data_IF_298030016179
#
_entry.id   IF_298030016179
#
_cell.length_a   1.000
_cell.length_b   1.000
_cell.length_c   1.000
_cell.angle_alpha   90.00
_cell.angle_beta   90.00
_cell.angle_gamma   90.00
#
_symmetry.space_group_name_H-M   'P 1'
#
loop_
_entity.id
_entity.type
_entity.pdbx_description
1 polymer ?
#
# COMPACT_ATOMS: atom_id res chain seq x y z
N UNK A 1 -0.68 -14.81 6.56
CA UNK A 1 -0.96 -14.02 6.84
C UNK A 1 -0.95 -13.39 5.82
N UNK A 2 -2.35 -12.70 5.11
CA UNK A 2 -2.31 -12.22 3.96
C UNK A 2 -3.45 -11.05 4.23
N UNK A 3 -2.07 -9.81 4.16
CA UNK A 3 -3.08 -8.31 4.83
C UNK A 3 -3.42 -7.78 3.17
N UNK A 4 -4.83 -6.78 3.40
CA UNK A 4 -5.51 -6.35 2.22
C UNK A 4 -6.25 -5.82 2.54
N UNK A 5 -6.81 -4.22 2.23
CA UNK A 5 -7.05 -3.40 2.79
C UNK A 5 -8.55 -3.55 3.20
N UNK A 6 -9.42 -4.25 3.71
CA UNK A 6 -10.23 -4.39 3.93
C UNK A 6 -10.29 -5.44 4.78
N UNK A 7 -9.20 -6.03 5.36
CA UNK A 7 -9.11 -6.88 6.48
C UNK A 7 -8.46 -5.85 7.73
N UNK A 8 -7.16 -4.69 6.86
CA UNK A 8 -6.97 -4.05 8.05
C UNK A 8 -8.24 -3.06 8.67
N UNK A 9 -9.26 -2.79 7.67
CA UNK A 9 -10.86 -1.98 7.83
C UNK A 9 -11.49 -2.34 9.09
N UNK A 10 -11.56 -3.78 8.92
CA UNK A 10 -12.21 -5.03 9.73
C UNK A 10 -11.92 -4.65 11.28
N UNK A 11 -10.85 -4.79 11.24
CA UNK A 11 -10.04 -5.11 12.29
C UNK A 11 -10.29 -3.29 13.26
N UNK A 12 -10.13 -1.99 12.76
CA UNK A 12 -10.06 -0.66 13.18
C UNK A 12 -8.74 -0.29 13.08
N UNK A 13 -7.83 -1.56 12.03
CA UNK A 13 -6.24 -0.94 12.49
C UNK A 13 -5.82 0.55 11.98
N UNK A 14 -4.92 0.99 12.88
CA UNK A 14 -4.77 2.52 12.80
C UNK A 14 -3.14 2.12 12.92
N UNK A 15 -2.49 0.83 12.40
CA UNK A 15 -1.00 0.79 12.09
C UNK A 15 -0.52 1.49 10.81
N UNK A 16 0.89 2.02 11.19
CA UNK A 16 1.46 3.23 10.36
C UNK A 16 1.08 3.06 8.63
N UNK A 17 0.82 1.90 8.12
CA UNK A 17 0.72 1.86 6.36
C UNK A 17 -0.62 1.82 6.44
N UNK A 18 -1.87 1.33 6.82
CA UNK A 18 -3.22 2.36 6.85
C UNK A 18 -3.21 3.43 7.07
N UNK A 19 -2.51 4.24 8.35
CA UNK A 19 -2.70 5.58 8.13
C UNK A 19 -2.31 6.47 6.85
N UNK A 20 -1.00 5.68 6.33
CA UNK A 20 -0.76 6.36 4.91
C UNK A 20 -1.16 6.03 3.95
N UNK A 21 -2.23 5.70 3.73
CA UNK A 21 -2.93 5.10 2.61
C UNK A 21 -3.52 6.57 1.79
N UNK A 22 -3.72 7.50 2.95
CA UNK A 22 -4.02 9.19 2.31
C UNK A 22 -2.84 9.84 1.28
N UNK A 23 -1.69 9.62 1.70
CA UNK A 23 -0.23 10.50 1.22
C UNK A 23 0.18 9.14 0.15
N UNK A 24 -0.25 7.89 -0.42
CA UNK A 24 0.22 7.32 -1.07
C UNK A 24 -1.02 7.28 -2.05
N UNK A 25 -2.16 7.53 -1.79
CA UNK A 25 -3.34 7.70 -2.55
C UNK A 25 -3.20 9.54 -3.60
N UNK A 26 -2.98 10.38 -2.63
CA UNK A 26 -2.25 11.39 -2.78
C UNK A 26 -0.86 11.09 -4.04
N UNK A 27 0.37 10.90 -3.79
CA UNK A 27 0.94 10.52 -4.71
C UNK A 27 1.07 9.99 -6.24
N UNK A 28 -0.29 8.88 -5.96
CA UNK A 28 -0.31 8.72 -7.26
C UNK A 28 -1.34 9.14 -8.03
N UNK A 29 -1.83 10.41 -7.67
CA UNK A 29 -2.83 11.19 -8.14
C UNK A 29 -1.84 12.56 -8.74
N UNK A 30 -0.85 12.96 -8.12
CA UNK A 30 0.32 13.70 -7.91
C UNK A 30 0.80 13.23 -9.70
N UNK A 31 1.44 11.68 -9.73
CA UNK A 31 1.75 10.86 -10.97
C UNK A 31 1.50 10.69 -12.09
N UNK A 32 -0.05 10.67 -11.70
CA UNK A 32 -1.07 10.56 -13.14
C UNK A 32 -1.29 12.21 -13.24
N UNK A 33 -1.27 12.83 -12.72
CA UNK A 33 -1.35 14.43 -13.36
C UNK A 33 -0.51 14.88 -13.85
N UNK A 34 0.85 14.79 -13.39
CA UNK A 34 2.14 14.70 -13.81
C UNK A 34 2.35 14.09 -15.53
N UNK A 35 1.85 12.75 -15.43
CA UNK A 35 1.25 12.34 -16.90
C UNK A 35 0.79 12.75 -17.93
N UNK A 36 -0.47 12.72 -17.26
CA UNK A 36 -1.27 13.04 -18.36
C UNK A 36 -1.27 14.57 -18.87
N UNK A 37 -1.02 15.50 -17.91
CA UNK A 37 -0.76 17.45 -18.08
C UNK A 37 0.65 17.67 -18.37
N UNK A 38 1.48 16.96 -17.90
CA UNK A 38 2.90 17.39 -18.20
C UNK A 38 3.18 18.84 -18.80
N UNK A 39 3.20 18.14 -20.72
CA UNK A 39 3.62 19.08 -21.45
C UNK A 39 2.34 20.06 -22.10
N UNK A 40 1.50 20.16 -21.13
CA UNK A 40 0.72 21.54 -21.05
C UNK A 40 1.08 22.14 -20.24
N UNK A 41 1.42 21.82 -18.92
CA UNK A 41 1.57 22.91 -18.03
C UNK A 41 2.80 23.68 -17.73
N UNK A 42 2.73 24.91 -17.45
CA UNK A 42 3.83 26.33 -17.70
C UNK A 42 4.49 25.67 -16.90
N UNK A 43 5.63 26.31 -16.48
CA UNK A 43 6.82 25.95 -15.37
C UNK A 43 6.32 26.30 -13.83
N UNK A 44 5.92 27.56 -13.79
CA UNK A 44 4.90 27.61 -12.21
C UNK A 44 4.39 26.59 -12.06
N UNK A 45 3.44 25.83 -12.80
CA UNK A 45 2.57 24.58 -12.68
C UNK A 45 3.21 23.57 -11.94
N UNK A 46 4.55 23.14 -13.06
CA UNK A 46 5.53 21.92 -12.94
C UNK A 46 6.14 21.91 -11.67
N UNK A 47 6.70 23.60 -11.46
CA UNK A 47 7.32 23.80 -10.02
C UNK A 47 6.48 23.20 -8.91
N UNK A 48 5.29 23.65 -8.82
CA UNK A 48 4.05 22.92 -7.70
C UNK A 48 4.18 21.78 -7.74
N UNK A 49 4.09 21.39 -8.67
CA UNK A 49 3.23 19.86 -8.94
C UNK A 49 4.69 19.06 -8.35
N UNK A 50 6.17 19.53 -9.00
CA UNK A 50 7.61 19.13 -8.07
C UNK A 50 7.18 19.18 -6.51
N UNK A 51 7.20 20.39 -6.11
CA UNK A 51 6.96 20.72 -4.76
C UNK A 51 6.04 20.16 -4.09
N UNK A 52 4.82 19.70 -4.61
CA UNK A 52 4.14 18.66 -3.96
C UNK A 52 4.37 17.62 -3.55
N UNK A 53 5.14 16.71 -4.98
CA UNK A 53 5.21 15.02 -4.86
C UNK A 53 6.54 15.47 -4.04
N UNK A 54 7.70 16.11 -3.54
CA UNK A 54 8.55 16.26 -3.07
C UNK A 54 8.45 16.39 -1.37
N UNK A 55 7.19 16.88 -1.06
CA UNK A 55 6.13 16.83 0.21
C UNK A 55 5.79 15.12 0.18
N UNK A 56 4.98 14.88 -0.60
CA UNK A 56 4.41 13.87 -0.19
C UNK A 56 5.65 12.39 0.02
N UNK A 57 6.42 12.12 -0.86
CA UNK A 57 7.88 11.34 -0.80
C UNK A 57 7.98 11.74 -0.04
N UNK A 58 8.88 12.55 0.74
CA UNK A 58 9.82 12.58 2.22
C UNK A 58 8.89 12.81 2.96
N UNK A 59 7.78 13.18 3.30
CA UNK A 59 6.99 12.52 4.37
C UNK A 59 6.56 10.94 4.75
N UNK A 60 6.81 10.29 3.56
CA UNK A 60 6.62 8.53 3.75
C UNK A 60 7.79 8.20 4.87
N UNK A 61 8.72 8.30 4.73
CA UNK A 61 9.29 7.72 6.11
C UNK A 61 8.83 8.26 7.58
N UNK A 62 8.18 9.49 7.90
CA UNK A 62 7.61 9.59 9.01
C UNK A 62 6.27 8.83 9.26
N UNK A 63 5.36 8.61 8.22
CA UNK A 63 4.24 8.02 8.14
C UNK A 63 4.16 6.05 8.09
N UNK A 64 5.10 6.00 7.21
CA UNK A 64 5.18 4.39 6.79
C UNK A 64 6.71 4.51 6.27
N UNK A 65 7.78 4.11 7.00
CA UNK A 65 9.47 3.97 6.19
C UNK A 65 9.42 3.07 5.06
N UNK A 66 8.44 2.19 5.34
CA UNK A 66 8.12 1.01 3.76
C UNK A 66 7.57 1.77 2.55
N UNK A 67 6.85 3.18 2.61
CA UNK A 67 6.12 3.22 1.60
C UNK A 67 7.78 3.96 0.59
N UNK A 68 8.28 4.48 0.98
CA UNK A 68 9.39 5.12 0.03
C UNK A 68 10.15 4.58 -0.51
N UNK A 69 10.38 3.07 0.05
CA UNK A 69 10.61 1.83 -0.59
C UNK A 69 10.09 1.75 -2.36
N UNK A 70 8.76 1.82 -1.86
CA UNK A 70 8.12 1.39 -3.27
C UNK A 70 7.60 2.25 -4.06
N UNK A 71 7.64 3.28 -3.36
CA UNK A 71 6.85 5.25 -3.99
C UNK A 71 8.12 5.49 -4.88
N UNK A 72 9.42 5.71 -4.27
CA UNK A 72 10.51 6.17 -4.70
C UNK A 72 10.69 5.88 -6.24
N UNK A 73 10.90 4.60 -6.18
CA UNK A 73 11.11 3.68 -7.68
C UNK A 73 9.83 3.87 -8.59
N UNK A 74 8.49 4.42 -8.20
CA UNK A 74 7.20 4.23 -9.12
C UNK A 74 7.59 5.80 -9.72
N UNK A 75 8.08 6.48 -8.35
CA UNK A 75 8.31 7.99 -8.91
C UNK A 75 9.39 8.30 -10.13
N UNK A 76 10.55 7.44 -9.72
CA UNK A 76 12.01 7.66 -10.90
C UNK A 76 11.31 7.06 -12.07
N UNK A 77 11.04 6.33 -12.47
CA UNK A 77 10.20 5.21 -13.53
C UNK A 77 8.99 6.55 -13.96
N UNK A 78 8.47 7.08 -13.60
CA UNK A 78 6.94 7.29 -14.12
C UNK A 78 8.03 8.75 -15.05
N UNK A 79 8.84 9.60 -13.68
CA UNK A 79 9.71 10.39 -14.32
C UNK A 79 10.31 10.03 -15.49
N UNK A 80 11.34 9.74 -15.77
CA UNK A 80 12.22 8.56 -16.45
C UNK A 80 11.55 8.47 -18.11
N UNK A 81 9.88 7.97 -17.73
CA UNK A 81 9.29 7.96 -18.83
C UNK A 81 8.23 9.39 -19.34
N UNK A 82 8.83 10.24 -18.99
CA UNK A 82 8.00 11.59 -19.05
C UNK A 82 9.49 12.24 -19.78
N UNK A 83 10.37 12.03 -19.23
CA UNK A 83 11.36 12.69 -19.72
C UNK A 83 11.74 11.61 -21.14
N UNK A 84 11.66 10.43 -21.14
CA UNK A 84 11.16 10.00 -22.77
C UNK A 84 10.43 10.12 -23.83
N UNK A 85 9.32 10.46 -23.23
CA UNK A 85 7.97 11.16 -24.19
C UNK A 85 8.19 12.35 -24.50
N UNK A 86 8.88 13.16 -23.66
CA UNK A 86 8.94 14.51 -24.25
C UNK A 86 10.60 14.77 -24.60
N UNK A 87 11.43 13.64 -25.08
CA UNK A 87 13.01 14.11 -25.15
C UNK A 87 13.10 14.77 -26.72
N UNK A 88 12.32 15.01 -27.33
CA UNK A 88 12.38 15.71 -28.64
C UNK A 88 12.37 17.28 -28.32
N UNK A 89 11.59 18.06 -27.25
CA UNK A 89 11.77 19.20 -27.13
C UNK A 89 12.02 18.81 -25.15
N UNK A 90 13.31 18.97 -24.20
CA UNK A 90 13.24 18.56 -23.24
C UNK A 90 13.84 19.94 -22.41
N UNK A 91 12.75 20.06 -21.68
CA UNK A 91 12.90 21.83 -20.75
C UNK A 91 13.69 21.11 -19.27
N UNK A 92 13.94 22.28 -18.66
CA UNK A 92 14.48 22.26 -16.94
C UNK A 92 13.73 21.88 -16.63
N UNK A 93 13.04 21.70 -16.40
CA UNK A 93 11.07 21.37 -15.31
C UNK A 93 11.43 19.87 -15.45
N UNK A 94 11.52 19.39 -16.90
CA UNK A 94 11.57 17.97 -17.02
C UNK A 94 12.75 17.02 -16.74
N UNK A 95 13.94 17.29 -16.70
CA UNK A 95 15.28 17.10 -15.92
C UNK A 95 15.33 17.01 -14.28
N UNK A 96 14.37 18.68 -13.72
CA UNK A 96 14.49 19.00 -12.17
C UNK A 96 13.53 17.61 -11.93
N UNK A 97 12.29 17.18 -12.52
CA UNK A 97 11.24 16.22 -12.10
C UNK A 97 12.11 14.90 -11.69
N UNK A 98 13.23 14.46 -12.59
CA UNK A 98 13.55 13.10 -12.39
C UNK A 98 14.90 13.57 -11.37
N UNK A 99 15.41 14.99 -11.28
CA UNK A 99 17.02 14.57 -10.69
C UNK A 99 16.47 15.52 -9.43
N UNK A 100 15.62 16.46 -9.26
CA UNK A 100 15.61 17.06 -8.14
C UNK A 100 14.87 16.84 -6.80
N UNK A 101 13.52 16.11 -7.36
CA UNK A 101 13.00 15.53 -6.58
C UNK A 101 13.48 14.72 -5.31
N UNK A 102 14.10 13.63 -5.53
CA UNK A 102 14.99 12.89 -4.65
C UNK A 102 15.34 13.71 -3.53
N UNK A 103 16.37 14.03 -3.74
CA UNK A 103 17.21 14.87 -3.02
C UNK A 103 16.33 16.04 -1.95
N UNK A 104 15.54 16.90 -2.99
CA UNK A 104 14.45 17.53 -2.04
C UNK A 104 13.49 17.13 -0.62
N UNK A 105 13.04 16.19 -1.30
CA UNK A 105 12.22 15.16 -0.63
C UNK A 105 12.97 14.72 0.67
N UNK A 106 14.09 14.41 0.34
CA UNK A 106 15.11 14.26 1.64
C UNK A 106 15.38 15.51 2.93
N UNK A 107 15.37 16.62 1.81
CA UNK A 107 16.27 17.89 2.80
C UNK A 107 14.93 18.45 3.27
N UNK A 108 13.78 18.73 2.68
CA UNK A 108 12.42 18.77 3.57
C UNK A 108 12.51 18.08 5.20
N UNK A 109 12.78 16.79 4.72
CA UNK A 109 12.53 15.85 6.50
C UNK A 109 14.21 15.65 7.00
N UNK A 110 14.81 16.50 6.48
CA UNK A 110 16.80 16.64 7.08
C UNK A 110 16.62 16.01 8.49
N UNK A 111 15.96 16.99 9.73
CA UNK A 111 15.47 16.58 11.02
C UNK A 111 15.68 15.23 10.88
N UNK A 112 14.63 15.17 10.46
CA UNK A 112 14.31 13.27 11.16
C UNK A 112 15.01 12.48 10.64
N UNK A 113 15.77 12.48 9.58
CA UNK A 113 16.54 11.49 8.80
C UNK A 113 17.74 12.02 9.21
N UNK A 114 18.06 12.13 10.23
CA UNK A 114 19.55 12.83 10.94
C UNK A 114 19.37 12.33 12.36
N UNK A 115 17.98 12.15 13.06
CA UNK A 115 17.69 11.40 14.31
C UNK A 115 17.11 10.10 14.04
N UNK A 116 16.49 9.55 12.57
CA UNK A 116 15.76 8.72 12.60
C UNK A 116 17.13 7.11 12.96
N UNK A 117 16.52 6.41 13.84
CA UNK A 117 16.96 4.95 14.52
C UNK A 117 16.43 3.73 13.80
N UNK A 118 16.72 2.96 13.02
CA UNK A 118 16.15 1.73 12.59
C UNK A 118 17.11 0.71 12.86
N UNK A 119 15.48 -0.56 13.51
CA UNK A 119 16.07 -1.43 13.42
C UNK A 119 15.80 -2.74 12.71
N UNK A 120 15.90 -1.94 11.13
CA UNK A 120 15.59 -3.38 10.16
C UNK A 120 17.13 -4.38 9.61
N UNK A 121 16.25 -5.14 9.75
CA UNK A 121 17.56 -6.20 9.04
C UNK A 121 17.67 -6.48 7.46
N UNK A 122 18.44 -6.71 7.09
CA UNK A 122 19.13 -7.75 5.97
C UNK A 122 17.73 -8.28 5.10
N UNK A 123 17.87 -7.86 3.72
CA UNK A 123 17.22 -8.26 2.62
C UNK A 123 17.36 -9.94 2.92
N UNK A 124 16.58 -10.64 3.04
CA UNK A 124 17.19 -12.37 2.85
C UNK A 124 15.56 -13.19 2.04
N UNK A 125 15.74 -14.02 1.49
CA UNK A 125 14.76 -15.02 0.69
C UNK A 125 14.17 -15.60 1.01
N UNK A 126 12.91 -15.49 0.62
CA UNK A 126 11.56 -16.52 1.08
C UNK A 126 11.80 -17.84 1.03
N UNK A 127 11.79 -18.70 2.27
CA UNK A 127 11.65 -20.25 1.71
C UNK A 127 10.66 -20.61 1.70
N UNK A 128 9.61 -19.84 2.25
CA UNK A 128 8.31 -20.74 2.11
C UNK A 128 7.30 -19.51 1.48
N UNK A 129 7.16 -20.02 0.07
CA UNK A 129 6.61 -18.62 -0.84
C UNK A 129 4.81 -19.12 -0.58
N UNK A 130 3.85 -18.14 -1.03
CA UNK A 130 2.51 -18.23 -0.29
C UNK A 130 1.82 -19.30 -1.24
N UNK A 131 0.82 -19.94 -0.28
CA UNK A 131 -0.22 -21.06 -1.56
C UNK A 131 -0.83 -20.35 -2.16
N UNK A 132 -0.75 -20.45 -3.42
CA UNK A 132 -1.60 -20.10 -4.78
C UNK A 132 -3.08 -20.66 -4.37
N UNK A 133 -3.46 -20.76 -3.81
CA UNK A 133 -5.24 -20.46 -3.68
C UNK A 133 -5.34 -19.34 -2.63
N UNK A 134 -4.62 -19.17 -1.63
CA UNK A 134 -4.62 -18.42 -0.75
C UNK A 134 -4.27 -17.10 -1.17
N UNK A 135 -3.33 -16.64 -2.33
CA UNK A 135 -2.69 -15.83 -2.77
C UNK A 135 -4.13 -15.35 -3.89
N UNK A 136 -4.50 -16.28 -4.72
CA UNK A 136 -5.71 -15.94 -5.17
C UNK A 136 -7.13 -15.36 -4.42
N UNK A 137 -6.73 -16.22 -3.40
CA UNK A 137 -8.20 -15.49 -2.55
C UNK A 137 -8.12 -13.57 -2.01
N UNK A 138 -6.93 -13.29 -2.29
CA UNK A 138 -6.52 -12.38 -1.99
C UNK A 138 -6.32 -11.54 -3.33
N UNK A 139 -5.33 -11.94 -4.03
CA UNK A 139 -4.99 -11.39 -5.59
C UNK A 139 -5.98 -11.60 -6.42
N UNK A 140 -6.78 -12.47 -6.48
CA UNK A 140 -7.34 -13.24 -7.34
C UNK A 140 -8.24 -12.27 -8.48
N UNK A 141 -8.95 -11.42 -8.36
CA UNK A 141 -9.96 -10.45 -8.85
C UNK A 141 -9.12 -9.43 -9.99
N UNK A 142 -7.73 -9.06 -9.11
CA UNK A 142 -6.84 -8.44 -10.23
C UNK A 142 -6.05 -9.22 -11.34
N UNK A 143 -5.70 -10.27 -11.06
CA UNK A 143 -5.35 -11.29 -12.10
C UNK A 143 -6.02 -11.88 -12.93
N UNK A 144 -7.44 -12.29 -12.68
CA UNK A 144 -8.19 -12.58 -13.56
C UNK A 144 -8.87 -11.38 -14.39
N UNK A 145 -8.62 -10.35 -14.21
CA UNK A 145 -9.34 -8.95 -14.90
C UNK A 145 -8.40 -8.76 -15.61
N UNK A 146 -7.01 -8.88 -15.18
CA UNK A 146 -5.42 -8.24 -16.54
C UNK A 146 -5.73 -9.64 -17.33
N UNK A 147 -5.97 -10.72 -17.24
CA UNK A 147 -5.44 -11.79 -18.10
C UNK A 147 -6.37 -11.73 -18.40
N UNK A 148 -7.66 -11.38 -18.08
CA UNK A 148 -8.70 -11.49 -19.17
C UNK A 148 -8.75 -9.85 -20.34
N UNK A 149 -8.11 -8.88 -19.91
CA UNK A 149 -7.87 -7.83 -20.42
C UNK A 149 -6.63 -7.94 -21.69
N UNK A 150 -5.84 -8.76 -21.21
CA UNK A 150 -4.74 -9.00 -21.92
C UNK A 150 -4.70 -10.58 -22.96
N UNK A 151 -5.98 -11.38 -22.91
CA UNK A 151 -6.13 -12.52 -23.82
C UNK A 151 -5.60 -11.93 -25.27
N UNK A 152 -6.05 -10.83 -25.90
CA UNK A 152 -5.35 -10.59 -27.49
C UNK A 152 -4.00 -10.69 -27.30
N UNK A 153 -2.83 -10.02 -26.17
CA UNK A 153 -1.78 -10.47 -26.52
C UNK A 153 -1.12 -11.54 -26.36
N UNK A 154 -1.77 -12.24 -25.30
CA UNK A 154 -1.30 -13.90 -25.01
C UNK A 154 -1.28 -14.63 -26.25
N UNK A 155 -2.75 -14.43 -27.02
CA UNK A 155 -2.95 -14.93 -28.59
C UNK A 155 -1.91 -15.14 -29.33
N UNK A 156 -1.38 -13.57 -29.34
CA UNK A 156 -0.37 -12.95 -30.11
C UNK A 156 0.75 -13.30 -30.10
N UNK A 157 1.28 -13.80 -28.73
CA UNK A 157 2.87 -13.83 -28.38
C UNK A 157 2.82 -14.85 -27.25
N UNK A 158 2.08 -16.10 -27.49
CA UNK A 158 2.27 -17.20 -26.60
C UNK A 158 3.56 -17.34 -25.94
N UNK A 159 4.62 -17.33 -26.39
CA UNK A 159 5.60 -17.85 -25.72
C UNK A 159 6.10 -17.09 -25.01
N UNK A 160 5.47 -15.64 -24.48
CA UNK A 160 5.78 -15.06 -23.51
C UNK A 160 5.12 -15.52 -22.06
N UNK A 161 4.23 -16.50 -22.07
CA UNK A 161 3.97 -17.33 -20.99
C UNK A 161 4.91 -18.31 -20.52
N UNK A 162 6.33 -18.57 -21.10
CA UNK A 162 7.51 -18.90 -20.34
C UNK A 162 7.93 -18.42 -19.45
N UNK A 163 7.93 -17.14 -19.29
CA UNK A 163 8.12 -16.21 -18.23
C UNK A 163 7.73 -16.43 -16.70
N UNK A 164 6.82 -17.37 -16.96
CA UNK A 164 6.43 -18.04 -15.34
C UNK A 164 7.13 -19.42 -14.87
N UNK A 165 7.56 -20.30 -15.96
CA UNK A 165 7.95 -21.32 -15.68
C UNK A 165 9.17 -21.15 -14.54
N UNK A 166 10.74 -19.82 -14.63
CA UNK A 166 11.75 -19.98 -13.59
C UNK A 166 10.72 -20.10 -12.54
N UNK A 167 9.81 -19.52 -12.26
CA UNK A 167 9.18 -19.11 -10.62
C UNK A 167 8.17 -20.87 -10.23
N UNK A 168 7.58 -21.51 -10.99
CA UNK A 168 6.65 -22.52 -11.55
C UNK A 168 7.84 -23.76 -10.99
N UNK A 169 9.20 -23.68 -11.57
CA UNK A 169 9.93 -24.81 -11.34
C UNK A 169 10.74 -24.74 -10.17
N UNK A 170 10.77 -23.58 -9.24
CA UNK A 170 11.67 -22.84 -8.50
C UNK A 170 10.33 -23.02 -7.09
N UNK A 171 9.38 -23.74 -7.01
CA UNK A 171 7.90 -23.88 -6.23
C UNK A 171 7.10 -22.73 -5.39
N UNK A 172 7.67 -21.28 -6.47
CA UNK A 172 6.80 -20.02 -6.44
C UNK A 172 5.90 -19.53 -7.43
N UNK A 173 4.78 -20.08 -6.90
CA UNK A 173 3.80 -20.96 -8.02
C UNK A 173 2.81 -19.06 -7.53
N UNK A 174 2.34 -18.72 -6.75
CA UNK A 174 2.11 -17.32 -6.08
C UNK A 174 2.89 -16.52 -7.36
N UNK A 175 4.46 -15.86 -7.86
CA UNK A 175 4.84 -15.28 -8.42
C UNK A 175 4.80 -15.74 -9.69
N UNK A 176 4.42 -16.83 -9.98
CA UNK A 176 4.40 -17.51 -11.27
C UNK A 176 2.94 -17.24 -11.73
N UNK A 177 2.00 -17.26 -11.21
CA UNK A 177 0.91 -16.41 -11.44
C UNK A 177 0.94 -15.10 -11.40
N UNK A 178 1.63 -14.00 -10.61
CA UNK A 178 1.71 -12.64 -10.78
C UNK A 178 2.45 -12.54 -12.00
N UNK A 179 3.67 -12.89 -12.58
CA UNK A 179 4.36 -12.62 -13.69
C UNK A 179 3.64 -13.02 -15.23
N UNK A 180 2.81 -13.40 -15.37
CA UNK A 180 2.01 -13.52 -16.29
C UNK A 180 1.50 -12.34 -16.81
N UNK A 181 0.37 -11.81 -16.30
CA UNK A 181 0.29 -10.26 -16.45
C UNK A 181 1.43 -9.47 -16.79
N UNK A 182 1.80 -8.92 -15.85
CA UNK A 182 3.43 -8.04 -15.54
C UNK A 182 4.33 -8.50 -17.04
N UNK A 183 4.30 -9.78 -17.69
CA UNK A 183 5.62 -10.01 -18.88
C UNK A 183 4.63 -9.37 -20.05
N UNK A 184 3.33 -9.59 -19.94
CA UNK A 184 2.39 -8.81 -21.10
C UNK A 184 2.40 -7.17 -21.11
N UNK A 185 2.38 -6.59 -19.93
CA UNK A 185 2.27 -5.57 -19.93
C UNK A 185 3.71 -4.64 -20.30
N UNK A 186 4.61 -5.12 -19.47
CA UNK A 186 5.67 -4.78 -20.07
C UNK A 186 5.91 -5.21 -22.09
N UNK A 187 5.71 -5.95 -22.33
CA UNK A 187 5.68 -6.69 -23.48
C UNK A 187 4.73 -5.41 -24.52
N UNK A 188 3.99 -4.74 -24.17
CA UNK A 188 3.77 -3.19 -24.82
C UNK A 188 4.38 -1.86 -24.94
N UNK A 189 4.07 -1.45 -26.41
CA UNK A 189 4.94 -0.20 -26.63
C UNK A 189 4.68 0.68 -26.20
N UNK A 190 3.30 1.32 -25.99
CA UNK A 190 2.81 2.07 -25.97
C UNK A 190 2.28 2.29 -24.35
N UNK A 191 2.66 2.73 -23.57
CA UNK A 191 2.03 2.48 -21.92
C UNK A 191 1.79 3.44 -21.18
N UNK A 192 0.40 3.60 -20.70
CA UNK A 192 -0.22 4.04 -20.33
C UNK A 192 -0.12 4.05 -19.14
N UNK A 193 0.02 5.26 -18.08
CA UNK A 193 -0.02 5.10 -16.52
C UNK A 193 -0.66 4.33 -15.85
N UNK A 194 -1.58 3.83 -16.56
CA UNK A 194 -2.64 2.34 -15.51
C UNK A 194 -1.78 1.64 -15.95
N UNK A 195 -1.21 1.01 -16.73
CA UNK A 195 -0.31 0.06 -17.49
C UNK A 195 0.69 -0.23 -16.42
N UNK A 196 1.53 1.01 -15.88
CA UNK A 196 2.85 1.26 -15.29
C UNK A 196 2.13 1.00 -14.05
N UNK A 197 1.47 1.42 -13.19
CA UNK A 197 0.53 1.40 -12.09
C UNK A 197 0.61 -0.54 -11.84
N UNK A 198 -0.23 -0.83 -12.89
CA UNK A 198 -0.33 -2.46 -12.58
C UNK A 198 0.80 -2.94 -12.95
N UNK A 199 1.63 -3.15 -13.94
CA UNK A 199 2.79 -3.50 -14.12
C UNK A 199 3.54 -3.28 -12.24
N UNK A 200 4.14 -2.44 -11.80
CA UNK A 200 4.26 -2.00 -10.68
C UNK A 200 3.71 -3.03 -9.22
N UNK A 201 2.71 -2.97 -8.82
CA UNK A 201 2.09 -3.50 -8.27
C UNK A 201 2.07 -4.85 -8.32
N UNK A 202 2.18 -5.45 -9.46
CA UNK A 202 2.73 -6.43 -9.95
C UNK A 202 3.75 -7.10 -9.54
N UNK A 203 4.76 -6.42 -9.62
CA UNK A 203 6.22 -6.61 -9.00
C UNK A 203 6.66 -6.27 -7.88
N UNK A 204 5.71 -5.61 -6.89
CA UNK A 204 5.72 -5.79 -5.78
C UNK A 204 5.15 -7.20 -5.24
N UNK A 205 4.37 -7.82 -5.48
CA UNK A 205 3.66 -9.15 -5.48
C UNK A 205 4.31 -10.13 -5.98
N UNK A 206 5.49 -10.02 -6.75
CA UNK A 206 6.70 -11.16 -7.45
C UNK A 206 7.78 -10.63 -6.23
N UNK A 207 7.58 -9.38 -5.92
CA UNK A 207 8.97 -9.17 -5.10
C UNK A 207 8.78 -9.62 -3.63
N UNK A 208 7.68 -10.00 -3.02
CA UNK A 208 7.01 -10.35 -2.12
C UNK A 208 6.92 -12.19 -1.62
N UNK A 209 6.90 -12.43 -2.90
CA UNK A 209 7.47 -14.11 -3.27
C UNK A 209 8.50 -14.45 -2.97
N UNK A 210 9.62 -13.32 -3.07
CA UNK A 210 11.09 -13.98 -3.60
C UNK A 210 11.81 -13.62 -2.45
N UNK A 211 11.60 -12.05 -1.97
CA UNK A 211 12.60 -11.79 -0.96
C UNK A 211 11.47 -11.04 -0.06
N UNK A 212 12.31 -10.90 1.51
CA UNK A 212 11.58 -10.33 2.54
C UNK A 212 13.00 -9.30 3.16
N UNK A 213 12.34 -8.11 4.32
CA UNK A 213 13.22 -7.57 4.92
C UNK A 213 13.35 -8.35 6.28
N UNK A 214 14.01 -8.87 6.76
CA UNK A 214 14.11 -9.89 7.59
C UNK A 214 13.87 -8.52 9.23
N UNK A 215 13.10 -9.01 10.50
CA UNK A 215 13.09 -8.23 11.55
C UNK A 215 12.32 -9.28 12.53
N UNK A 216 12.13 -8.21 13.81
CA UNK A 216 11.62 -9.10 15.16
C UNK A 216 10.67 -10.09 15.26
N UNK A 217 10.36 -10.15 13.64
CA UNK A 217 8.90 -11.69 13.90
C UNK A 217 9.30 -13.13 14.18
N UNK A 218 10.44 -13.10 14.09
CA UNK A 218 10.97 -14.94 14.41
C UNK A 218 10.72 -15.68 13.38
N UNK A 219 10.86 -16.63 13.22
CA UNK A 219 11.08 -17.56 12.04
C UNK A 219 9.32 -17.97 11.89
N UNK A 220 8.54 -17.71 12.80
CA UNK A 220 7.20 -18.17 12.34
C UNK A 220 6.67 -17.58 11.43
N UNK A 221 6.62 -15.70 11.57
CA UNK A 221 5.94 -14.73 10.95
C UNK A 221 7.31 -13.91 9.77
N UNK A 222 8.68 -14.66 9.48
CA UNK A 222 9.35 -14.39 9.24
C UNK A 222 9.44 -12.86 7.43
N UNK A 223 8.48 -12.84 7.65
CA UNK A 223 8.30 -12.47 6.07
C UNK A 223 6.51 -11.24 6.10
N UNK A 224 6.19 -11.49 7.09
CA UNK A 224 4.27 -10.96 7.96
C UNK A 224 4.84 -9.09 7.37
N UNK A 225 5.88 -8.48 7.94
CA UNK A 225 5.63 -7.28 7.90
C UNK A 225 5.96 -6.94 6.22
N UNK A 226 6.91 -7.40 5.67
CA UNK A 226 7.01 -7.39 4.29
C UNK A 226 5.35 -7.58 2.98
N UNK A 227 4.97 -8.75 3.70
CA UNK A 227 3.42 -8.64 2.94
C UNK A 227 2.71 -7.49 3.48
N UNK A 228 2.70 -7.57 4.75
CA UNK A 228 1.40 -5.88 5.33
C UNK A 228 1.53 -4.76 4.85
N UNK A 229 3.10 -4.45 4.81
CA UNK A 229 3.53 -2.61 4.45
C UNK A 229 3.34 -3.25 2.84
N UNK A 230 3.76 -4.20 2.20
CA UNK A 230 3.68 -3.89 0.55
C UNK A 230 2.84 -4.25 -0.39
N UNK A 231 1.78 -5.28 0.17
CA UNK A 231 0.43 -5.52 -0.44
C UNK A 231 -0.72 -4.36 -0.26
N UNK A 232 -0.62 -3.35 0.92
CA UNK A 232 -1.42 -2.45 1.06
C UNK A 232 -1.53 -1.51 -0.11
N UNK A 233 0.32 -0.90 -0.49
CA UNK A 233 0.69 -0.01 -1.50
C UNK A 233 0.18 -1.11 -3.34
N UNK A 234 0.42 -2.35 -2.93
CA UNK A 234 0.44 -3.36 -4.34
C UNK A 234 -1.26 -3.16 -4.40
N UNK A 235 -2.13 -3.56 -3.44
CA UNK A 235 -3.82 -3.70 -3.73
C UNK A 235 -4.28 -2.31 -3.97
N UNK A 236 -3.78 -0.84 -3.06
CA UNK A 236 -4.04 0.49 -4.04
C UNK A 236 -3.40 0.60 -5.43
N UNK A 237 -2.79 -0.05 -6.00
CA UNK A 237 -2.08 0.20 -7.49
C UNK A 237 -2.90 -0.37 -8.33
N UNK A 238 -2.94 -2.36 -8.06
CA UNK A 238 -3.51 -3.19 -8.73
C UNK A 238 -4.97 -2.55 -9.32
N UNK A 239 -5.67 -2.26 -7.68
CA UNK A 239 -7.18 -1.94 -7.79
C UNK A 239 -7.61 -0.90 -8.92
N UNK A 240 -6.56 0.30 -8.36
CA UNK A 240 -6.64 1.67 -9.46
C UNK A 240 -6.30 1.51 -10.80
N UNK A 241 -5.53 0.27 -11.42
CA UNK A 241 -5.02 -0.13 -12.61
C UNK A 241 -6.15 -0.51 -12.73
N UNK A 242 -6.48 -2.00 -12.58
CA UNK A 242 -7.61 -2.96 -13.18
C UNK A 242 -8.93 -1.99 -12.96
N UNK A 243 -9.21 -1.66 -12.74
CA UNK A 243 -10.62 -1.06 -12.84
C UNK A 243 -10.94 0.34 -13.41
N UNK A 244 -9.75 1.18 -13.45
CA UNK A 244 -9.35 2.19 -14.70
C UNK A 244 -9.33 1.59 -15.56
N UNK A 245 -8.63 0.28 -16.68
CA UNK A 245 -8.48 -0.22 -17.70
C UNK A 245 -9.78 -1.24 -18.25
N UNK A 246 -11.02 -1.35 -17.39
CA UNK A 246 -11.81 -2.21 -17.27
C UNK A 246 -12.72 -1.05 -18.03
N UNK A 247 -12.68 0.05 -17.70
CA UNK A 247 -13.75 1.27 -17.70
C UNK A 247 -13.25 1.78 -18.88
N UNK A 248 -11.69 2.34 -19.00
CA UNK A 248 -11.57 2.22 -20.38
C UNK A 248 -12.00 1.93 -21.39
N UNK A 249 -11.89 0.45 -21.26
CA UNK A 249 -12.38 -1.24 -22.62
C UNK A 249 -14.22 -0.82 -22.47
N UNK A 250 -15.08 -0.54 -21.15
CA UNK A 250 -16.31 -0.69 -21.46
C UNK A 250 -16.56 0.60 -22.40
N UNK A 251 -15.96 1.73 -22.68
CA UNK A 251 -16.25 3.18 -22.98
C UNK A 251 -15.78 2.94 -24.21
N UNK A 252 -14.64 2.67 -24.59
CA UNK A 252 -14.52 1.80 -26.16
C UNK A 252 -15.60 0.82 -26.84
N UNK A 253 -16.01 0.06 -25.94
CA UNK A 253 -17.28 -1.07 -26.67
C UNK A 253 -18.46 -0.61 -26.84
N UNK A 254 -18.83 -1.00 -27.78
CA UNK A 254 -20.38 -0.74 -28.49
C UNK A 254 -21.07 -1.56 -28.01
N UNK A 255 -20.94 -2.53 -26.85
CA UNK A 255 -21.60 -2.73 -26.25
C UNK A 255 -22.49 -2.36 -24.51
N UNK A 256 -21.37 -1.38 -24.67
CA UNK A 256 -22.00 -0.50 -22.62
C UNK A 256 -22.67 0.19 -23.06
N UNK A 257 -23.63 0.31 -22.43
CA UNK A 257 -25.01 1.48 -22.54
C UNK A 257 -24.50 3.04 -22.33
N UNK A 258 -24.64 3.87 -23.19
CA UNK A 258 -24.07 5.09 -23.39
C UNK A 258 -24.55 5.99 -22.34
N UNK A 259 -24.21 6.36 -21.26
CA UNK A 259 -24.56 7.54 -20.04
C UNK A 259 -24.32 8.48 -20.58
N UNK A 260 -25.27 9.37 -20.34
CA UNK A 260 -25.13 11.10 -20.71
C UNK A 260 -24.23 11.47 -19.45
N UNK A 261 -23.36 12.31 -19.88
CA UNK A 261 -22.80 13.01 -18.74
C UNK A 261 -23.35 13.27 -17.56
N UNK A 262 -24.37 13.73 -17.58
CA UNK A 262 -25.53 13.92 -16.22
C UNK A 262 -25.81 12.56 -15.48
N UNK A 263 -25.88 11.69 -16.10
CA UNK A 263 -26.80 10.78 -15.94
C UNK A 263 -25.62 9.81 -14.93
N UNK A 264 -23.65 10.13 -15.51
CA UNK A 264 -22.75 9.54 -15.60
C UNK A 264 -22.34 10.15 -13.64
N UNK A 265 -22.27 11.47 -14.26
CA UNK A 265 -22.65 12.33 -12.93
C UNK A 265 -23.23 11.97 -11.28
N UNK A 266 -24.66 11.88 -11.94
CA UNK A 266 -25.43 11.23 -10.58
C UNK A 266 -24.97 10.13 -10.13
N UNK A 267 -24.94 8.85 -11.14
CA UNK A 267 -24.40 7.66 -10.39
C UNK A 267 -23.12 7.71 -9.99
N UNK A 268 -21.74 8.43 -10.29
CA UNK A 268 -20.63 9.01 -9.49
C UNK A 268 -20.51 9.57 -8.12
N UNK A 269 -21.99 9.98 -7.89
CA UNK A 269 -22.28 10.85 -6.53
C UNK A 269 -23.12 9.82 -5.97
N UNK A 270 -23.72 9.31 -6.18
CA UNK A 270 -24.89 8.14 -5.49
C UNK A 270 -23.31 6.74 -5.04
N UNK A 271 -23.18 6.29 -5.95
CA UNK A 271 -21.71 5.28 -5.58
C UNK A 271 -21.01 5.91 -4.23
N UNK A 272 -20.37 7.27 -4.66
CA UNK A 272 -19.83 7.69 -3.91
C UNK A 272 -20.21 8.20 -2.23
N UNK A 273 -21.78 8.48 -2.33
CA UNK A 273 -22.78 8.99 -1.16
C UNK A 273 -22.64 7.60 -0.80
N UNK A 274 -22.99 5.92 -1.08
CA UNK A 274 -22.82 4.75 -0.58
C UNK A 274 -21.97 4.55 0.15
N UNK A 275 -20.39 4.34 -0.66
CA UNK A 275 -19.23 3.95 -0.41
C UNK A 275 -18.83 5.16 1.26
N UNK A 276 -19.26 6.23 1.32
CA UNK A 276 -18.94 6.99 2.43
C UNK A 276 -19.87 6.44 3.22
N UNK A 277 -21.06 6.56 3.43
CA UNK A 277 -22.11 6.04 4.00
C UNK A 277 -21.82 4.70 5.11
N UNK A 278 -21.54 3.60 3.72
CA UNK A 278 -21.44 1.85 4.01
C UNK A 278 -20.59 1.70 5.94
N UNK A 279 -19.42 2.78 5.61
CA UNK A 279 -18.84 2.26 6.88
C UNK A 279 -19.64 2.49 8.30
N UNK A 280 -20.54 3.31 8.14
CA UNK A 280 -21.46 3.62 9.09
C UNK A 280 -22.45 2.89 9.83
N UNK A 281 -23.02 2.17 8.99
CA UNK A 281 -24.15 1.06 8.87
C UNK A 281 -23.45 -0.66 8.53
N UNK A 282 -22.83 -1.24 8.42
CA UNK A 282 -22.16 -2.18 8.60
C UNK A 282 -20.85 -2.32 9.48
N UNK A 283 -21.54 -2.88 10.71
CA UNK A 283 -20.69 -3.08 11.92
C UNK A 283 -19.77 -4.78 11.56
N UNK A 284 -18.87 -4.17 11.95
CA UNK A 284 -17.67 -5.04 11.82
C UNK A 284 -18.31 -6.44 12.48
N UNK A 285 -17.71 -7.60 12.53
CA UNK A 285 -18.07 -8.95 13.69
C UNK A 285 -17.42 -8.57 14.47
N UNK A 286 -16.11 -7.82 14.48
CA UNK A 286 -15.12 -8.01 15.44
C UNK A 286 -15.44 -6.57 16.36
N UNK A 287 -16.17 -5.69 15.72
CA UNK A 287 -16.67 -4.60 17.04
C UNK A 287 -16.87 -4.69 18.27
N UNK A 288 -15.77 -4.04 19.68
CA UNK A 288 -16.23 -3.84 20.28
C UNK A 288 -17.14 -2.89 21.13
N UNK A 289 -17.88 -2.28 20.19
CA UNK A 289 -19.25 -2.13 20.60
C UNK A 289 -19.22 -0.49 21.02
N UNK A 290 -18.11 -0.28 21.87
CA UNK A 290 -18.35 1.31 22.83
C UNK A 290 -18.42 2.55 21.51
N UNK A 291 -17.46 2.39 20.06
CA UNK A 291 -18.04 3.54 19.04
C UNK A 291 -17.38 4.50 19.52
N UNK A 292 -16.46 4.23 20.44
CA UNK A 292 -15.68 5.71 20.96
C UNK A 292 -14.16 5.75 20.53
N UNK A 293 -13.26 6.99 20.39
CA UNK A 293 -11.81 7.09 20.25
C UNK A 293 -11.02 6.64 21.68
N UNK A 294 -11.89 6.33 22.69
CA UNK A 294 -11.38 5.85 23.84
C UNK A 294 -9.98 4.31 23.77
N UNK A 295 -9.71 3.84 23.63
CA UNK A 295 -8.94 2.65 22.90
C UNK A 295 -8.65 1.30 24.51
N UNK A 296 -9.12 2.03 25.63
CA UNK A 296 -9.51 1.37 26.74
C UNK A 296 -11.03 0.92 26.93
N UNK A 297 -11.94 1.42 26.19
CA UNK A 297 -13.42 1.30 26.09
C UNK A 297 -13.50 -0.19 26.05
N UNK A 298 -13.28 -1.24 25.40
CA UNK A 298 -13.38 -2.48 25.35
C UNK A 298 -12.92 -3.08 26.77
N UNK A 299 -12.13 -2.84 27.87
CA UNK A 299 -11.73 -3.49 28.93
C UNK A 299 -12.90 -2.95 29.91
N UNK A 300 -13.61 -1.93 29.89
CA UNK A 300 -14.80 -1.76 30.81
C UNK A 300 -16.16 -3.09 30.78
N UNK A 301 -16.10 -3.36 29.24
CA UNK A 301 -17.07 -4.46 29.35
C UNK A 301 -16.52 -5.93 29.18
N UNK A 302 -14.90 -6.35 28.43
CA UNK A 302 -14.70 -7.49 28.42
C UNK A 302 -13.92 -7.77 29.51
N UNK A 303 -13.20 -7.10 30.09
CA UNK A 303 -12.15 -6.86 31.53
C UNK A 303 -12.47 -5.91 32.47
N UNK A 304 -13.43 -6.09 33.14
CA UNK A 304 -14.10 -4.92 34.19
C UNK A 304 -12.42 -4.86 35.23
N UNK A 305 -12.34 -6.18 35.53
CA UNK A 305 -10.87 -6.04 36.62
C UNK A 305 -9.82 -5.17 36.37
N UNK A 306 -9.49 -5.64 35.04
CA UNK A 306 -8.64 -4.84 34.79
C UNK A 306 -8.49 -2.93 33.83
N UNK A 307 -9.87 -2.51 33.84
CA UNK A 307 -10.19 -1.48 33.92
C UNK A 307 -10.35 -0.52 34.91
N UNK A 308 -10.75 -0.90 36.41
CA UNK A 308 -10.49 -0.64 37.88
C UNK A 308 -8.92 -0.53 38.12
N UNK A 309 -8.52 -1.77 37.71
CA UNK A 309 -7.04 -1.81 38.30
C UNK A 309 -5.97 -0.36 37.49
N UNK A 310 -6.27 -0.24 36.19
CA UNK A 310 -5.88 0.68 35.76
C UNK A 310 -6.17 2.07 36.45
N UNK A 311 -7.54 2.11 36.79
CA UNK A 311 -8.28 3.48 36.95
C UNK A 311 -7.63 3.55 38.56
N UNK A 312 -7.25 2.67 39.29
CA UNK A 312 -7.14 2.90 40.83
C UNK A 312 -5.10 2.86 40.19
N UNK A 313 -4.41 2.57 39.60
CA UNK A 313 -3.13 2.21 39.40
C UNK A 313 -2.59 3.87 38.85
N UNK A 314 -3.93 5.06 38.17
CA UNK A 314 -3.48 6.47 38.27
C UNK A 314 -3.95 7.00 38.60
N UNK A 315 -4.55 6.94 40.10
CA UNK A 315 -4.88 7.55 40.96
C UNK A 315 -2.95 8.19 42.10
N UNK A 316 -2.61 6.81 41.22
CA UNK A 316 -0.99 6.93 42.53
C UNK A 316 -0.69 8.30 41.81
N UNK A 317 0.19 8.93 42.59
CA UNK A 317 1.17 9.90 42.32
C UNK A 317 2.95 9.93 42.49
N UNK A 318 2.71 8.23 42.80
CA UNK A 318 4.49 7.96 43.20
C UNK A 318 5.51 7.52 42.01
N UNK A 319 6.43 7.05 43.23
CA UNK A 319 7.63 6.50 42.22
C UNK A 319 7.67 4.80 42.17
N UNK A 320 6.13 4.76 41.61
CA UNK A 320 5.78 2.77 41.71
C UNK A 320 6.50 2.38 40.15
N UNK A 321 6.95 0.97 40.26
CA UNK A 321 7.14 0.49 39.21
C UNK A 321 6.10 -0.81 39.29
N UNK A 322 5.66 -0.51 37.90
CA UNK A 322 4.79 -2.21 37.32
C UNK A 322 5.80 -2.97 36.95
N UNK A 323 5.68 -4.07 37.13
CA UNK A 323 5.90 -5.97 37.11
C UNK A 323 5.32 -6.41 36.75
N UNK A 324 5.09 -6.49 35.10
CA UNK A 324 3.81 -7.66 34.40
C UNK A 324 4.94 -8.55 33.22
N UNK A 325 3.98 -9.35 33.42
CA UNK A 325 4.08 -10.59 33.00
C UNK A 325 4.15 -10.69 31.17
N UNK A 326 5.57 -10.92 30.77
CA UNK A 326 5.72 -11.39 29.00
C UNK A 326 4.61 -12.31 28.44
N UNK A 327 4.65 -12.73 27.31
CA UNK A 327 4.09 -13.70 26.66
C UNK A 327 4.09 -13.74 25.08
N UNK A 328 5.33 -13.17 24.80
CA UNK A 328 5.04 -12.69 23.22
C UNK A 328 3.86 -12.17 22.69
N UNK A 329 4.43 -11.22 21.40
CA UNK A 329 3.05 -10.80 19.95
C UNK A 329 1.84 -11.35 19.74
N UNK A 330 1.06 -10.61 19.70
CA UNK A 330 -0.71 -11.26 20.23
C UNK A 330 -1.48 -11.88 20.89
N UNK A 331 -0.58 -12.10 22.16
CA UNK A 331 -1.21 -12.47 23.25
C UNK A 331 -1.74 -11.10 24.27
N UNK A 332 -2.56 -11.99 25.51
CA UNK A 332 -3.20 -11.16 26.34
C UNK A 332 -2.43 -10.33 27.70
N UNK A 333 -1.13 -10.69 27.35
CA UNK A 333 -0.27 -10.24 28.15
C UNK A 333 0.44 -8.69 28.45
N UNK A 334 1.11 -7.86 29.05
CA UNK A 334 2.00 -6.73 29.24
C UNK A 334 0.63 -5.86 28.77
N UNK A 335 -0.41 -5.71 29.04
CA UNK A 335 -1.77 -4.57 28.71
C UNK A 335 -1.84 -3.52 29.40
N UNK A 336 -1.21 -3.86 31.42
CA UNK A 336 -1.55 -2.75 32.02
C UNK A 336 -0.44 -2.00 32.19
N UNK A 337 0.44 -2.42 31.95
CA UNK A 337 1.52 -1.52 31.63
C UNK A 337 1.57 -0.18 30.90
N UNK A 338 0.71 -0.36 29.62
CA UNK A 338 0.79 0.64 28.51
C UNK A 338 -0.12 1.75 28.85
N UNK A 339 -1.13 1.69 30.02
CA UNK A 339 -2.23 2.63 30.14
C UNK A 339 -1.96 3.74 31.85
N UNK A 340 -1.42 3.58 32.63
CA UNK A 340 -1.46 4.45 33.82
C UNK A 340 0.02 5.61 33.58
N UNK A 341 0.66 5.68 32.97
CA UNK A 341 2.26 6.13 32.92
C UNK A 341 3.03 6.07 33.82
N UNK A 342 3.39 4.44 34.31
CA UNK A 342 3.70 4.68 35.44
C UNK A 342 4.71 3.38 34.78
N UNK A 343 6.33 3.71 35.14
CA UNK A 343 7.42 3.00 34.40
C UNK A 343 6.82 1.47 34.89
N UNK A 344 7.48 0.84 33.53
CA UNK A 344 6.91 -0.87 33.88
C UNK A 344 8.18 -1.52 33.58
N UNK A 345 8.41 -2.63 33.88
CA UNK A 345 9.32 -3.69 34.23
C UNK A 345 8.18 -4.80 33.69
N UNK A 346 8.87 -4.98 32.16
CA UNK A 346 8.47 -6.44 31.51
C UNK A 346 9.43 -7.33 31.28
N UNK A 347 8.88 -8.59 31.99
CA UNK A 347 9.71 -10.12 32.04
C UNK A 347 9.35 -10.80 31.38
N UNK A 348 9.97 -11.33 30.64
CA UNK A 348 10.51 -12.85 29.72
C UNK A 348 11.01 -13.77 30.95
#
# INVERSE_FOLDING_TARGET
>A
INEFPLFSFIWGDVHAHVVSIFNQVFLIFLLLYAWKRWGALGNTAKIVLMALIAVSLGSMPLINTWDVLLYAPLLLITAGLIVWRHRASIDRPTWAFLLAIPPVSILLYLPFYLQLVTHTGAVALVTRPSDPLEFLWVNGIFIAIFIALLVPDIRRRPWLLLACLPFAVFGYAAAAIAVIPLVYLLARSNRDFTEILAAFGLAILIACELVYLKDNMGDTFFRMNTVFKCYLPAWLMLGTAAFAMVGRQLHTSARAPALSPKASACLTVIMLTILFILPFYVNPPVSHGSGTLDGLAFLESEHPGDAGAIAWLRTLTGSEIIVEAEKGDYSYYSRVSSFPGIPAIIGQ
#
